data_IF_467839814670
#
_entry.id   IF_467839814670
#
_cell.length_a   1.000
_cell.length_b   1.000
_cell.length_c   1.000
_cell.angle_alpha   90.00
_cell.angle_beta   90.00
_cell.angle_gamma   90.00
#
_symmetry.space_group_name_H-M   'P 1'
#
loop_
_entity.id
_entity.type
_entity.pdbx_description
1 polymer ?
#
# COMPACT_ATOMS: atom_id res chain seq x y z
N UNK A 1 -10.09 -13.23 27.19
CA UNK A 1 -10.23 -11.70 27.96
C UNK A 1 -9.80 -10.49 27.25
N UNK A 2 -11.12 -10.16 26.48
CA UNK A 2 -10.56 -8.65 25.29
C UNK A 2 -9.95 -7.60 25.66
N UNK A 3 -8.66 -6.97 25.76
CA UNK A 3 -8.56 -6.13 25.99
C UNK A 3 -8.61 -5.20 25.31
N UNK A 4 -9.42 -3.59 25.98
CA UNK A 4 -9.55 -2.82 25.52
C UNK A 4 -8.91 -2.03 24.51
N UNK A 5 -9.01 -1.69 23.48
CA UNK A 5 -7.75 -0.78 23.16
C UNK A 5 -7.40 0.56 23.59
N UNK A 6 -6.64 1.14 23.98
CA UNK A 6 -6.11 2.44 24.19
C UNK A 6 -6.62 3.26 23.75
N UNK A 7 -6.88 3.11 22.15
CA UNK A 7 -7.65 3.98 21.20
C UNK A 7 -9.05 4.37 21.16
N UNK A 8 -9.15 5.70 21.55
CA UNK A 8 -10.88 5.78 21.57
C UNK A 8 -11.01 6.08 20.41
N UNK A 9 -12.04 5.41 19.63
CA UNK A 9 -12.83 6.69 18.18
C UNK A 9 -13.98 6.73 18.61
N UNK A 10 -13.93 7.91 17.89
CA UNK A 10 -15.53 8.62 18.15
C UNK A 10 -16.33 8.15 17.12
N UNK A 11 -16.40 6.94 16.13
CA UNK A 11 -17.58 6.15 15.65
C UNK A 11 -17.35 4.82 15.30
N UNK A 12 -17.74 4.16 15.46
CA UNK A 12 -17.28 2.88 14.38
C UNK A 12 -16.17 2.63 13.68
N UNK A 13 -15.26 1.90 13.58
CA UNK A 13 -13.82 2.18 12.92
C UNK A 13 -14.84 1.36 11.42
N UNK A 14 -14.31 1.79 10.22
CA UNK A 14 -14.48 1.00 9.41
C UNK A 14 -14.55 -0.47 8.97
N UNK A 15 -13.41 -0.80 9.67
CA UNK A 15 -12.97 -2.32 9.79
C UNK A 15 -12.91 -2.53 11.18
N UNK A 16 -13.53 -3.49 11.36
CA UNK A 16 -13.26 -4.19 13.04
C UNK A 16 -12.28 -4.62 13.36
N UNK A 17 -12.26 -3.78 15.08
CA UNK A 17 -10.89 -4.30 15.59
C UNK A 17 -10.44 -6.05 15.06
N UNK A 18 -8.97 -5.88 15.80
CA UNK A 18 -8.70 -7.26 15.48
C UNK A 18 -8.76 -8.02 13.92
N UNK A 19 -9.48 -7.46 13.07
CA UNK A 19 -9.27 -7.97 11.43
C UNK A 19 -8.12 -8.48 10.97
N UNK A 20 -8.16 -9.01 10.37
CA UNK A 20 -6.59 -9.25 9.69
C UNK A 20 -6.21 -8.01 8.26
N UNK A 21 -5.14 -7.59 8.34
CA UNK A 21 -5.17 -6.78 7.21
C UNK A 21 -3.98 -7.24 5.87
N UNK A 22 -3.99 -7.37 5.11
CA UNK A 22 -2.54 -7.55 4.28
C UNK A 22 -2.20 -6.24 4.08
N UNK A 23 -0.76 -6.48 4.69
CA UNK A 23 0.12 -5.28 4.44
C UNK A 23 1.42 -5.55 3.99
N UNK A 24 1.67 -4.94 2.35
CA UNK A 24 2.18 -5.92 1.05
C UNK A 24 4.23 -5.10 1.24
N UNK A 25 4.84 -5.61 1.16
CA UNK A 25 6.20 -4.96 0.92
C UNK A 25 6.54 -4.95 2.47
N UNK A 26 5.76 -5.99 3.62
CA UNK A 26 6.28 -6.15 5.20
C UNK A 26 7.88 -6.07 5.81
N UNK A 27 8.55 -6.03 4.60
CA UNK A 27 10.24 -6.26 4.87
C UNK A 27 10.74 -4.64 4.97
N UNK A 28 9.41 -3.79 4.67
CA UNK A 28 10.56 -1.90 3.88
C UNK A 28 10.46 -1.53 5.13
N UNK A 29 11.00 -0.10 4.84
CA UNK A 29 10.75 0.71 6.38
C UNK A 29 9.39 0.97 6.83
N UNK A 30 8.64 1.47 5.86
CA UNK A 30 7.51 1.64 6.35
C UNK A 30 6.37 0.97 6.49
N UNK A 31 6.51 -0.30 5.81
CA UNK A 31 6.12 -1.34 6.26
C UNK A 31 5.96 -2.13 7.34
N UNK A 32 7.25 -1.98 7.90
CA UNK A 32 7.96 -2.61 9.35
C UNK A 32 7.48 -1.67 10.44
N UNK A 33 6.88 -0.63 10.52
CA UNK A 33 7.13 -0.15 11.34
C UNK A 33 5.08 -0.45 12.28
N UNK A 34 4.60 -1.13 11.68
CA UNK A 34 3.84 -2.11 12.35
C UNK A 34 4.33 -3.73 12.33
N UNK A 35 3.79 -4.51 13.21
CA UNK A 35 2.89 -4.70 14.02
C UNK A 35 2.76 -4.83 15.64
N UNK A 36 1.93 -4.87 16.56
CA UNK A 36 1.77 -5.41 17.78
C UNK A 36 2.53 -6.55 18.10
N UNK A 37 3.27 -6.84 19.02
CA UNK A 37 3.77 -7.98 19.11
C UNK A 37 3.21 -9.25 19.57
N UNK A 38 3.17 -10.31 18.47
CA UNK A 38 2.83 -11.79 18.41
C UNK A 38 1.21 -11.31 17.68
N UNK A 39 0.98 -10.86 16.79
CA UNK A 39 0.14 -10.95 15.53
C UNK A 39 0.42 -10.64 14.70
N UNK A 40 1.22 -11.65 14.03
CA UNK A 40 1.78 -11.28 12.54
C UNK A 40 2.15 -12.31 11.68
N UNK A 41 1.13 -12.82 10.33
CA UNK A 41 1.95 -14.07 9.74
C UNK A 41 2.53 -13.28 8.63
N UNK A 42 4.10 -13.89 7.81
CA UNK A 42 4.47 -13.61 7.08
C UNK A 42 4.47 -14.63 5.85
N UNK A 43 3.57 -13.52 4.45
CA UNK A 43 3.19 -14.99 3.18
C UNK A 43 4.42 -14.07 2.14
N UNK A 44 5.00 -15.49 1.19
CA UNK A 44 5.91 -14.89 0.17
C UNK A 44 5.15 -14.46 -1.19
N UNK A 45 5.00 -13.49 -1.50
CA UNK A 45 4.52 -12.83 -2.70
C UNK A 45 5.80 -13.37 -4.30
N UNK A 46 5.09 -14.15 -5.38
CA UNK A 46 6.00 -13.95 -6.66
C UNK A 46 6.74 -12.75 -6.69
N UNK A 47 6.82 -12.05 -7.64
CA UNK A 47 6.76 -11.33 -8.98
C UNK A 47 5.14 -10.52 -8.60
N UNK A 48 4.86 -9.41 -7.98
CA UNK A 48 3.78 -8.71 -8.10
C UNK A 48 2.89 -8.48 -9.23
N UNK A 49 3.85 -8.13 -10.25
CA UNK A 49 3.06 -7.98 -11.35
C UNK A 49 2.74 -9.24 -12.22
N UNK A 50 2.87 -10.50 -11.55
CA UNK A 50 2.01 -11.72 -12.32
C UNK A 50 0.42 -11.70 -11.83
N UNK A 51 0.06 -12.68 -12.97
CA UNK A 51 -1.63 -13.02 -12.41
C UNK A 51 -1.62 -13.59 -11.54
N UNK A 52 -2.24 -13.63 -10.17
CA UNK A 52 -2.76 -14.74 -9.41
C UNK A 52 -1.58 -14.34 -8.12
N UNK A 53 -0.57 -13.41 -8.22
CA UNK A 53 0.74 -13.07 -7.10
C UNK A 53 0.02 -12.93 -5.81
N UNK A 54 -1.52 -12.56 -5.49
CA UNK A 54 -2.12 -12.39 -4.42
C UNK A 54 -2.96 -13.42 -3.50
N UNK A 55 -3.32 -14.66 -4.24
CA UNK A 55 -3.73 -15.39 -3.99
C UNK A 55 -3.28 -16.31 -2.78
N UNK A 56 -2.33 -16.13 -2.32
CA UNK A 56 -1.93 -16.72 -1.38
C UNK A 56 -2.17 -15.57 -0.06
N UNK A 57 -1.63 -14.92 -0.35
CA UNK A 57 -2.05 -13.58 0.77
C UNK A 57 -3.38 -12.61 1.10
N UNK A 58 -4.08 -12.99 0.04
CA UNK A 58 -5.85 -12.24 0.21
C UNK A 58 -6.78 -13.54 0.59
N UNK A 59 -6.41 -13.88 1.32
CA UNK A 59 -7.03 -14.86 2.31
C UNK A 59 -8.78 -13.94 2.59
N UNK A 60 -9.69 -14.95 2.85
CA UNK A 60 -11.39 -14.76 2.90
C UNK A 60 -11.80 -14.40 3.39
N UNK A 61 -10.64 -14.15 5.05
CA UNK A 61 -10.90 -13.38 6.43
C UNK A 61 -9.96 -11.59 6.21
N UNK A 62 -9.24 -11.39 5.41
CA UNK A 62 -8.67 -10.25 5.10
C UNK A 62 -9.65 -9.28 5.06
N UNK A 63 -9.81 -8.50 5.68
CA UNK A 63 -10.99 -7.32 5.92
C UNK A 63 -10.23 -6.04 5.50
N UNK A 64 -8.96 -5.52 5.04
CA UNK A 64 -8.38 -4.89 4.32
C UNK A 64 -6.81 -4.97 3.92
N UNK A 65 -6.42 -3.62 2.99
CA UNK A 65 -5.01 -3.73 2.49
C UNK A 65 -4.55 -2.61 2.99
N UNK A 66 -3.16 -2.56 3.59
CA UNK A 66 -2.43 -1.88 3.03
C UNK A 66 -0.99 -1.86 2.06
N UNK A 67 -1.44 -1.28 0.34
CA UNK A 67 -0.53 -1.66 -0.55
C UNK A 67 0.93 -0.27 -0.36
N UNK A 68 1.99 -0.62 -0.11
CA UNK A 68 3.42 -0.37 0.84
C UNK A 68 3.91 -0.89 -0.13
N UNK A 69 4.35 -2.12 -0.76
CA UNK A 69 5.10 -2.60 -1.95
C UNK A 69 5.11 -1.65 -3.05
N UNK A 70 6.11 -1.12 -3.59
CA UNK A 70 6.51 -0.44 -4.54
C UNK A 70 7.72 -0.38 -5.34
N UNK A 71 8.47 -0.07 -5.77
CA UNK A 71 9.44 0.38 -6.52
C UNK A 71 10.16 2.02 -6.11
N UNK A 72 11.48 1.77 -5.65
CA UNK A 72 11.94 2.55 -4.64
C UNK A 72 13.36 2.96 -5.69
N UNK A 73 13.41 2.41 -6.86
CA UNK A 73 14.92 2.32 -7.53
C UNK A 73 14.90 4.23 -8.23
N UNK A 74 15.73 5.09 -7.34
CA UNK A 74 16.37 6.14 -8.43
C UNK A 74 17.79 6.11 -9.08
N UNK A 75 17.92 5.14 -9.54
CA UNK A 75 18.87 5.13 -10.60
C UNK A 75 18.69 4.06 -11.81
N UNK A 76 17.22 4.83 -12.54
CA UNK A 76 16.97 3.97 -13.30
C UNK A 76 17.95 4.85 -14.46
N UNK A 77 18.33 4.50 -15.76
CA UNK A 77 18.79 5.23 -16.85
C UNK A 77 17.05 5.67 -17.55
N UNK A 78 17.42 6.72 -18.51
CA UNK A 78 16.03 7.05 -18.75
C UNK A 78 15.11 6.06 -19.85
N UNK A 79 15.65 5.36 -20.41
CA UNK A 79 15.29 4.38 -21.73
C UNK A 79 14.61 3.05 -20.83
N UNK A 80 14.72 3.05 -19.22
CA UNK A 80 13.96 1.64 -18.38
C UNK A 80 12.50 2.13 -17.59
N UNK A 81 12.48 3.56 -17.51
CA UNK A 81 11.71 4.45 -16.55
C UNK A 81 10.18 4.22 -17.44
N UNK A 82 9.88 3.76 -18.62
CA UNK A 82 8.69 3.63 -18.82
C UNK A 82 8.50 2.47 -18.27
N UNK A 83 9.26 1.17 -18.83
CA UNK A 83 9.24 -0.43 -18.90
C UNK A 83 8.99 -0.45 -16.84
N UNK A 84 9.45 -0.02 -16.29
CA UNK A 84 9.26 0.35 -14.42
C UNK A 84 8.01 0.66 -14.39
N UNK A 85 7.62 1.54 -14.53
CA UNK A 85 6.28 2.38 -14.61
C UNK A 85 5.34 1.35 -14.54
N UNK A 86 5.30 0.98 -15.65
CA UNK A 86 4.44 -0.37 -16.60
C UNK A 86 4.31 -0.91 -15.81
N UNK A 87 5.67 -2.12 -14.73
CA UNK A 87 5.35 -2.97 -13.55
C UNK A 87 4.77 -2.95 -12.60
N UNK A 88 5.88 -1.48 -12.31
CA UNK A 88 4.49 -1.16 -10.75
C UNK A 88 2.93 -1.38 -10.94
N UNK A 89 2.52 -0.23 -12.51
CA UNK A 89 0.91 -0.44 -12.58
C UNK A 89 0.43 -1.56 -12.35
N UNK A 90 0.63 -2.43 -13.24
CA UNK A 90 0.40 -3.73 -13.70
C UNK A 90 0.84 -4.41 -11.91
N UNK A 91 1.67 -4.43 -11.13
CA UNK A 91 1.85 -5.02 -10.14
C UNK A 91 0.13 -4.38 -8.98
N UNK A 92 0.27 -3.04 -9.17
CA UNK A 92 -0.80 -2.72 -8.08
C UNK A 92 -2.21 -2.52 -8.67
N UNK A 93 -2.89 -2.64 -9.84
CA UNK A 93 -3.82 -3.16 -10.31
C UNK A 93 -4.31 -4.91 -10.40
N UNK A 94 -3.32 -5.53 -10.08
CA UNK A 94 -3.37 -7.00 -10.06
C UNK A 94 -3.92 -6.72 -8.17
N UNK A 95 -3.06 -6.08 -7.62
CA UNK A 95 -3.24 -6.19 -6.03
C UNK A 95 -4.99 -5.46 -5.77
N UNK A 96 -5.33 -4.39 -6.91
CA UNK A 96 -6.70 -3.57 -6.85
C UNK A 96 -7.74 -4.41 -7.02
N UNK A 97 -7.57 -5.46 -8.43
CA UNK A 97 -8.54 -6.38 -8.72
C UNK A 97 -8.73 -7.20 -7.96
N UNK A 98 -7.61 -8.50 -7.44
CA UNK A 98 -7.85 -9.29 -6.21
C UNK A 98 -8.51 -8.56 -5.16
N UNK A 99 -7.89 -7.49 -4.49
CA UNK A 99 -9.08 -6.79 -3.64
C UNK A 99 -10.32 -6.52 -3.85
N UNK A 100 -10.54 -6.28 -4.79
CA UNK A 100 -12.36 -6.14 -5.21
C UNK A 100 -12.83 -7.23 -5.70
N UNK A 101 -12.06 -8.23 -5.88
CA UNK A 101 -12.96 -10.17 -6.12
C UNK A 101 -13.16 -10.77 -4.53
N UNK A 102 -12.16 -10.25 -3.40
CA UNK A 102 -13.12 -10.35 -2.37
C UNK A 102 -13.70 -9.12 -1.74
N UNK A 103 -14.95 -10.10 -1.46
CA UNK A 103 -16.02 -9.33 -0.03
C UNK A 103 -15.82 -9.32 1.06
N UNK A 104 -14.96 -9.47 1.44
CA UNK A 104 -14.15 -9.40 2.70
C UNK A 104 -13.08 -8.02 3.16
N UNK A 105 -13.01 -7.56 1.83
CA UNK A 105 -12.27 -6.42 1.84
C UNK A 105 -12.74 -5.19 1.88
N UNK A 106 -12.99 -4.45 2.74
CA UNK A 106 -13.73 -3.00 3.11
C UNK A 106 -13.05 -2.18 2.97
N UNK A 107 -11.52 -1.65 3.30
CA UNK A 107 -10.88 -0.99 2.96
C UNK A 107 -9.59 -1.02 2.04
N UNK A 108 -9.25 -0.43 1.16
CA UNK A 108 -7.74 -0.15 0.56
C UNK A 108 -7.16 1.48 0.91
N UNK A 109 -5.85 1.18 1.41
CA UNK A 109 -4.92 2.28 1.33
C UNK A 109 -3.45 2.10 0.40
N UNK A 110 -3.66 2.93 -0.25
CA UNK A 110 -2.07 3.23 -1.10
C UNK A 110 -1.43 3.99 -0.69
N UNK A 111 -0.15 3.48 -0.24
CA UNK A 111 1.22 4.40 -0.32
C UNK A 111 1.71 5.32 -1.67
N UNK A 112 0.96 6.05 -1.82
CA UNK A 112 1.55 7.16 -2.94
C UNK A 112 3.19 8.23 -1.98
N UNK A 113 3.29 8.91 -3.19
CA UNK A 113 4.79 9.33 -2.62
C UNK A 113 4.55 11.30 -3.19
N UNK A 114 5.23 12.10 -2.14
CA UNK A 114 5.16 13.39 -2.67
C UNK A 114 5.47 14.05 -4.00
N UNK A 115 6.04 13.11 -4.90
CA UNK A 115 6.38 13.26 -5.99
C UNK A 115 5.22 13.15 -6.68
N UNK A 116 4.29 12.36 -6.94
CA UNK A 116 3.00 12.45 -7.52
C UNK A 116 2.16 13.66 -7.42
N UNK A 117 2.77 14.66 -6.24
CA UNK A 117 2.03 16.22 -6.36
C UNK A 117 2.64 16.93 -6.29
N UNK A 118 4.00 17.07 -6.52
CA UNK A 118 5.15 17.48 -7.10
C UNK A 118 6.51 17.31 -7.50
N UNK A 119 7.10 18.06 -7.84
CA UNK A 119 8.77 18.06 -8.03
C UNK A 119 9.05 19.21 -6.99
N UNK A 120 9.92 18.88 -6.15
CA UNK A 120 10.30 20.21 -5.15
C UNK A 120 11.69 20.63 -5.75
N UNK A 121 11.37 21.98 -5.83
CA UNK A 121 12.38 22.70 -6.35
C UNK A 121 13.26 24.01 -5.29
N UNK A 122 14.62 23.52 -5.31
CA UNK A 122 15.42 24.38 -4.28
C UNK A 122 15.18 25.75 -4.30
N UNK A 123 14.49 25.89 -2.73
CA UNK A 123 14.25 27.88 -2.72
C UNK A 123 12.91 27.73 -3.22
N UNK A 124 11.90 27.13 -4.15
CA UNK A 124 10.60 27.44 -4.28
C UNK A 124 10.07 27.61 -2.92
N UNK A 125 9.02 27.97 -2.51
CA UNK A 125 7.74 27.90 -1.94
C UNK A 125 6.33 27.21 -2.34
N UNK A 126 6.10 26.38 -2.02
CA UNK A 126 4.73 26.13 -2.35
C UNK A 126 3.99 25.56 -1.72
N UNK A 127 2.54 25.48 -1.90
CA UNK A 127 1.27 25.11 -1.09
C UNK A 127 0.85 23.90 -1.96
N UNK A 128 1.54 22.67 -1.12
CA UNK A 128 1.12 21.16 -1.60
C UNK A 128 -0.52 20.99 -0.49
N UNK A 129 -1.40 20.94 -1.64
CA UNK A 129 -2.52 20.37 -1.15
C UNK A 129 -3.11 18.82 -1.17
N UNK A 130 -4.34 18.12 -1.00
CA UNK A 130 -4.96 16.67 -1.51
C UNK A 130 -5.12 17.00 -3.08
N UNK A 131 -5.34 18.30 -3.39
CA UNK A 131 -5.95 18.76 -4.83
C UNK A 131 -4.59 18.47 -5.79
N UNK A 132 -3.59 18.97 -5.31
CA UNK A 132 -2.32 18.86 -6.20
C UNK A 132 -2.03 17.57 -6.67
N UNK A 133 -1.51 18.18 -8.00
CA UNK A 133 -1.06 16.91 -8.71
C UNK A 133 0.18 17.65 -9.72
N UNK A 134 1.07 16.27 -9.89
CA UNK A 134 2.22 16.79 -10.85
C UNK A 134 1.79 16.64 -12.18
N UNK A 135 1.86 18.09 -12.76
CA UNK A 135 1.87 18.30 -14.13
C UNK A 135 3.06 18.12 -15.10
N UNK A 136 4.35 17.86 -14.14
CA UNK A 136 5.72 18.25 -15.29
C UNK A 136 6.15 16.89 -15.52
N UNK A 137 5.24 15.63 -15.85
CA UNK A 137 5.30 14.60 -17.16
C UNK A 137 4.55 14.23 -17.93
#
# INVERSE_FOLDING_TARGET
MARQSPIKFSSPPAIPLDSLILVTGANGLIASHPPRRGRFLLVKAPDLATPGAWTEALQDDVAGVACIAGSVNLHLADHEVDAEVQQVLRAFFNLLEAAKAHPSVRSFAFNSFIWAAVTPEAGVHETVTEDTWNERY
#
